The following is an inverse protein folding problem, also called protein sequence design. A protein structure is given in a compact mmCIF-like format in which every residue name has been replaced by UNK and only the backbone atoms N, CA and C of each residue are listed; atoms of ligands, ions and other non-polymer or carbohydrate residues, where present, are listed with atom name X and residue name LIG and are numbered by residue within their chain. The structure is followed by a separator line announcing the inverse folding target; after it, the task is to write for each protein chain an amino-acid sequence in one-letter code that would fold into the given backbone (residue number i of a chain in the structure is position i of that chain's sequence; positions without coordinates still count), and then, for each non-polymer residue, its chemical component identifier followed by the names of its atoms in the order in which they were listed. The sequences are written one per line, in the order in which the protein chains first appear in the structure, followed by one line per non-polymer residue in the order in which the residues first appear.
data_IF_191658264631
#
_entry.id   IF_191658264631
#
_cell.length_a   1.000
_cell.length_b   1.000
_cell.length_c   1.000
_cell.angle_alpha   90.00
_cell.angle_beta   90.00
_cell.angle_gamma   90.00
#
_symmetry.space_group_name_H-M   'P 1'
#
loop_
_entity.id
_entity.type
_entity.pdbx_description
1 polymer ?
#
# COMPACT_ATOMS: atom_id res chain seq x y z
N UNK A 1 11.14 -2.49 12.91
CA UNK A 1 10.15 -2.84 13.47
C UNK A 1 8.98 -1.86 13.54
N UNK A 2 8.93 -0.90 14.15
CA UNK A 2 7.95 0.31 14.47
C UNK A 2 7.67 0.24 12.67
N UNK A 3 7.78 0.39 11.73
CA UNK A 3 7.72 1.53 10.58
C UNK A 3 7.18 -0.02 9.24
N UNK A 4 7.67 -1.11 9.68
CA UNK A 4 6.75 -2.44 9.55
C UNK A 4 5.87 -2.36 9.82
N UNK A 5 5.31 -2.35 11.04
CA UNK A 5 4.21 -2.83 11.55
C UNK A 5 3.11 -1.34 11.07
N UNK A 6 3.52 -0.55 11.08
CA UNK A 6 3.00 0.66 10.95
C UNK A 6 2.16 0.55 9.55
N UNK A 7 2.92 -0.24 8.39
CA UNK A 7 3.03 -0.04 7.17
C UNK A 7 1.61 -1.21 7.27
N UNK A 8 2.18 -2.57 7.92
CA UNK A 8 0.33 -3.45 7.94
C UNK A 8 -0.30 -3.43 8.62
N UNK A 9 -0.03 -2.11 9.46
CA UNK A 9 -1.96 -1.65 9.79
C UNK A 9 -2.47 -0.77 8.85
N UNK A 10 -1.81 -0.09 7.70
CA UNK A 10 -2.05 0.22 7.09
C UNK A 10 -3.10 -0.05 6.09
N UNK A 11 -2.19 -0.83 5.96
CA UNK A 11 -2.38 -2.32 5.11
C UNK A 11 -4.07 -3.27 5.27
N UNK A 12 -4.08 -3.38 6.58
CA UNK A 12 -5.21 -4.04 7.23
C UNK A 12 -6.47 -3.02 7.19
N UNK A 13 -6.32 -2.00 7.68
CA UNK A 13 -7.30 -1.06 7.66
C UNK A 13 -7.94 -0.77 6.33
N UNK A 14 -7.17 -0.81 5.65
CA UNK A 14 -7.93 -0.44 3.94
C UNK A 14 -8.64 -1.50 3.52
N UNK A 15 -8.04 -2.75 3.88
CA UNK A 15 -8.71 -4.28 3.14
C UNK A 15 -8.85 -4.92 4.29
N UNK A 16 -9.92 -4.67 5.41
CA UNK A 16 -10.69 -5.56 6.40
C UNK A 16 -10.70 -6.96 6.20
N UNK A 17 -11.53 -7.11 4.63
CA UNK A 17 -12.01 -8.85 4.74
C UNK A 17 -11.00 -8.75 3.80
N UNK A 18 -9.72 -8.67 3.02
CA UNK A 18 -9.26 -9.33 2.15
C UNK A 18 -8.15 -10.22 2.56
N UNK A 19 -7.43 -10.73 2.09
CA UNK A 19 -5.94 -11.81 2.43
C UNK A 19 -5.03 -10.62 2.98
N UNK A 20 -4.47 -10.91 3.99
CA UNK A 20 -3.63 -10.20 4.24
C UNK A 20 -2.44 -9.80 2.97
N UNK A 21 -2.06 -8.40 3.04
CA UNK A 21 -1.36 -8.65 1.53
C UNK A 21 0.50 -8.09 1.29
N UNK A 22 1.38 -8.79 1.07
CA UNK A 22 2.78 -8.63 1.26
C UNK A 22 3.09 -7.03 0.75
N UNK A 23 4.22 -6.30 1.57
CA UNK A 23 4.86 -5.51 1.40
C UNK A 23 5.46 -4.82 -0.18
N UNK A 24 5.69 -6.04 -1.17
CA UNK A 24 6.38 -6.44 -2.50
C UNK A 24 4.85 -6.16 -2.94
N UNK A 25 4.23 -6.60 -2.46
CA UNK A 25 3.08 -7.00 -3.60
C UNK A 25 2.25 -5.46 -3.33
N UNK A 26 2.61 -4.47 -2.56
CA UNK A 26 2.19 -3.27 -2.72
C UNK A 26 2.96 -2.32 -4.08
N UNK A 27 3.94 -3.24 -4.49
CA UNK A 27 4.83 -2.56 -5.32
C UNK A 27 4.73 -3.15 -6.81
N UNK A 28 3.88 -4.36 -6.88
CA UNK A 28 3.37 -5.29 -7.37
C UNK A 28 5.09 -5.95 -8.04
N UNK A 29 5.70 -6.21 -6.87
CA UNK A 29 6.76 -7.35 -6.79
C UNK A 29 6.41 -8.51 -6.35
N UNK A 30 7.61 -9.54 -6.57
CA UNK A 30 7.42 -11.40 -6.61
C UNK A 30 8.85 -11.40 -5.54
N UNK A 31 8.27 -11.33 -4.41
CA UNK A 31 9.88 -11.73 -2.69
C UNK A 31 10.11 -12.92 -3.60
N UNK A 32 9.85 -14.20 -4.24
CA UNK A 32 10.42 -14.97 -4.26
C UNK A 32 10.85 -15.69 -6.07
N UNK A 33 11.32 -14.24 -6.35
CA UNK A 33 12.12 -13.76 -7.63
C UNK A 33 13.18 -12.94 -7.49
N UNK A 34 14.41 -12.88 -8.31
CA UNK A 34 15.45 -12.22 -8.55
C UNK A 34 15.57 -10.87 -8.67
N UNK A 35 15.53 -9.84 -7.64
CA UNK A 35 16.49 -10.16 -7.39
C UNK A 35 16.75 -10.25 -5.45
N UNK A 36 15.33 -10.53 -5.19
CA UNK A 36 14.63 -10.59 -3.66
C UNK A 36 14.85 -11.80 -3.06
N UNK A 37 15.02 -12.92 -4.13
CA UNK A 37 15.69 -14.61 -3.96
C UNK A 37 17.12 -14.82 -3.97
N UNK A 38 17.54 -15.69 -3.40
CA UNK A 38 17.12 -16.15 -1.83
C UNK A 38 17.53 -15.08 -0.99
N UNK A 39 16.86 -14.58 0.22
CA UNK A 39 17.26 -13.44 1.11
C UNK A 39 18.77 -13.15 1.66
N UNK A 40 19.21 -14.55 1.17
CA UNK A 40 20.97 -14.66 2.26
C UNK A 40 21.87 -13.99 0.82
N UNK A 41 20.91 -13.69 0.00
CA UNK A 41 21.73 -13.13 -1.58
C UNK A 41 21.46 -11.87 -1.67
N UNK A 42 20.25 -11.41 -1.47
CA UNK A 42 19.74 -10.22 -1.32
C UNK A 42 20.30 -9.00 -1.03
N UNK A 43 21.54 -9.48 -0.38
CA UNK A 43 22.22 -8.74 0.31
C UNK A 43 23.91 -8.21 -0.64
N UNK A 44 23.82 -9.35 -1.27
CA UNK A 44 25.19 -8.90 -2.51
C UNK A 44 25.01 -7.59 -2.84
N UNK A 45 25.96 -6.96 -3.26
CA UNK A 45 26.43 -5.41 -4.10
C UNK A 45 25.41 -5.81 -5.64
N UNK A 46 25.78 -7.01 -6.20
CA UNK A 46 24.81 -6.97 -7.41
C UNK A 46 23.37 -6.92 -7.53
N UNK A 47 23.05 -7.31 -6.28
CA UNK A 47 22.34 -8.01 -6.08
C UNK A 47 20.79 -6.48 -5.61
N UNK A 48 21.63 -5.82 -4.83
CA UNK A 48 21.38 -4.63 -4.21
C UNK A 48 21.25 -3.36 -5.07
N UNK A 49 22.05 -3.26 -6.11
CA UNK A 49 22.09 -2.43 -7.79
C UNK A 49 20.65 -2.61 -8.03
N UNK A 50 20.06 -4.08 -8.38
CA UNK A 50 19.28 -4.71 -9.17
C UNK A 50 17.42 -4.38 -8.06
N UNK A 51 18.36 -5.01 -6.88
CA UNK A 51 17.05 -4.55 -6.10
C UNK A 51 16.66 -2.55 -6.20
N UNK A 52 17.60 -1.83 -5.57
CA UNK A 52 17.18 -0.37 -5.79
C UNK A 52 16.71 -0.07 -7.05
N UNK A 53 17.10 -0.62 -8.28
CA UNK A 53 16.39 -0.45 -9.80
C UNK A 53 15.30 -0.64 -9.82
N UNK A 54 14.65 -2.34 -9.70
CA UNK A 54 12.95 -2.46 -9.34
C UNK A 54 12.29 -2.08 -8.26
N UNK A 55 12.82 -1.69 -7.34
CA UNK A 55 11.86 -0.95 -6.36
C UNK A 55 11.88 0.74 -6.67
N UNK A 56 12.72 0.86 -7.26
CA UNK A 56 12.59 2.69 -7.72
C UNK A 56 11.59 2.59 -8.97
N UNK A 57 12.14 1.76 -10.14
CA UNK A 57 11.18 1.38 -11.27
C UNK A 57 9.68 1.20 -10.56
N UNK A 58 9.21 0.19 -9.84
CA UNK A 58 8.68 0.00 -9.38
C UNK A 58 7.22 1.38 -8.56
N UNK A 59 8.00 1.98 -7.97
CA UNK A 59 7.72 3.15 -7.40
C UNK A 59 7.18 4.44 -8.11
N UNK A 60 8.32 4.16 -9.31
CA UNK A 60 7.59 5.69 -9.93
C UNK A 60 6.79 5.00 -11.32
N UNK A 61 6.45 3.94 -11.36
CA UNK A 61 4.86 3.08 -11.92
C UNK A 61 3.62 3.49 -11.75
N UNK A 62 4.07 3.34 -10.38
CA UNK A 62 3.15 4.15 -9.29
C UNK A 62 2.59 5.30 -9.13
N UNK A 63 3.58 6.23 -9.29
CA UNK A 63 3.59 7.25 -8.98
C UNK A 63 2.78 7.97 -10.34
N UNK A 64 3.15 7.66 -11.56
CA UNK A 64 2.89 7.62 -12.98
C UNK A 64 1.05 7.72 -12.72
N UNK A 65 0.77 6.21 -12.82
CA UNK A 65 -0.72 6.35 -12.46
C UNK A 65 -1.38 6.95 -11.94
N UNK A 66 -1.38 7.52 -10.14
CA UNK A 66 -1.10 8.94 -9.58
C UNK A 66 -1.56 9.68 -10.75
N UNK A 67 -0.46 10.36 -10.99
CA UNK A 67 -0.11 11.75 -11.93
C UNK A 67 -1.91 11.35 -13.16
N UNK A 68 -1.65 10.23 -13.90
CA UNK A 68 -2.19 10.17 -14.76
C UNK A 68 -4.13 10.39 -14.12
N UNK A 69 -4.33 9.91 -13.40
CA UNK A 69 -6.08 9.51 -12.63
C UNK A 69 -5.91 11.12 -12.58
N UNK A 70 -5.01 11.76 -12.21
CA UNK A 70 -5.39 13.19 -11.54
C UNK A 70 -5.64 14.10 -12.71
N UNK A 71 -5.07 14.43 -13.64
CA UNK A 71 -4.83 14.96 -14.72
C UNK A 71 -6.00 14.38 -15.97
N UNK A 72 -6.69 12.86 -15.58
CA UNK A 72 -8.10 12.62 -16.45
C UNK A 72 -9.18 13.08 -15.29
N UNK A 73 -9.09 13.05 -14.21
CA UNK A 73 -9.81 13.73 -13.13
C UNK A 73 -10.25 15.42 -13.58
N UNK A 74 -9.28 15.93 -13.79
CA UNK A 74 -8.92 17.31 -14.28
C UNK A 74 -9.77 17.44 -15.35
N UNK A 75 -9.42 16.76 -16.27
CA UNK A 75 -10.03 17.16 -17.67
C UNK A 75 -11.69 16.84 -17.67
N UNK A 76 -11.96 15.77 -17.19
CA UNK A 76 -13.48 15.58 -16.79
C UNK A 76 -14.25 16.75 -16.15
N UNK A 77 -13.50 17.16 -15.26
CA UNK A 77 -13.97 18.21 -14.32
C UNK A 77 -14.28 20.03 -15.57
N UNK A 78 -13.28 19.32 -15.94
CA UNK A 78 -12.82 21.15 -16.91
C UNK A 78 -14.03 21.07 -17.72
N UNK A 79 -14.67 19.74 -18.95
CA UNK A 79 -15.40 19.24 -19.71
C UNK A 79 -17.09 19.11 -18.92
N UNK A 80 -16.69 18.89 -17.78
CA UNK A 80 -18.61 19.89 -17.51
C UNK A 80 -18.68 20.51 -16.36
N UNK A 81 -17.77 21.57 -16.18
CA UNK A 81 -17.84 23.02 -16.30
C UNK A 81 -17.90 23.93 -17.37
N UNK A 82 -17.43 23.44 -18.69
CA UNK A 82 -17.89 23.92 -20.03
C UNK A 82 -18.97 23.88 -20.42
N UNK A 83 -19.42 22.34 -20.16
CA UNK A 83 -21.23 21.68 -20.23
C UNK A 83 -22.04 22.65 -19.67
N UNK A 84 -22.15 22.73 -18.05
CA UNK A 84 -22.50 23.42 -17.56
C UNK A 84 -22.99 25.09 -18.24
N UNK A 85 -21.63 25.44 -18.62
CA UNK A 85 -21.32 26.73 -19.34
C UNK A 85 -22.70 26.85 -20.41
N UNK A 86 -22.39 26.02 -21.59
CA UNK A 86 -23.49 25.79 -22.26
C UNK A 86 -25.02 26.08 -22.45
N UNK A 87 -25.12 25.26 -21.39
CA UNK A 87 -26.27 24.79 -20.85
C UNK A 87 -27.24 25.81 -20.08
N UNK A 88 -27.11 27.02 -20.11
CA UNK A 88 -27.70 27.77 -19.40
C UNK A 88 -28.92 27.78 -18.71
N UNK A 89 -29.21 28.12 -17.28
CA UNK A 89 -29.85 28.56 -16.15
C UNK A 89 -31.02 27.43 -15.88
N UNK A 90 -31.09 26.79 -14.93
CA UNK A 90 -32.03 26.94 -13.64
C UNK A 90 -31.22 27.72 -12.24
N UNK A 91 -31.89 29.18 -11.54
CA UNK A 91 -31.76 29.07 -10.43
C UNK A 91 -31.86 28.13 -9.11
N UNK A 92 -30.88 27.58 -8.30
CA UNK A 92 -31.64 27.24 -6.62
C UNK A 92 -30.28 27.95 -6.34
N UNK A 93 -30.66 28.75 -5.22
CA UNK A 93 -29.49 29.58 -4.11
C UNK A 93 -29.34 28.04 -3.05
N UNK A 94 -28.07 27.83 -2.22
CA UNK A 94 -28.12 28.04 -0.83
C UNK A 94 -27.03 26.56 -0.66
N UNK A 95 -25.82 27.01 0.24
CA UNK A 95 -24.89 26.35 0.83
C UNK A 95 -23.73 25.95 0.02
N UNK A 96 -22.37 26.39 -0.06
CA UNK A 96 -21.25 26.41 -0.83
C UNK A 96 -21.02 25.36 0.07
N UNK A 97 -20.85 23.85 -0.64
CA UNK A 97 -20.39 22.83 -0.50
C UNK A 97 -19.08 22.86 -1.88
N UNK A 98 -18.28 22.91 -1.27
CA UNK A 98 -16.92 23.12 -1.58
C UNK A 98 -17.46 21.29 -2.62
N UNK A 99 -16.87 21.16 -3.67
CA UNK A 99 -16.57 20.07 -4.20
C UNK A 99 -15.42 19.11 -2.65
N UNK A 100 -15.95 18.58 -2.38
CA UNK A 100 -15.26 17.59 -1.77
C UNK A 100 -14.50 16.98 -2.23
N UNK A 101 -13.30 17.42 -2.41
CA UNK A 101 -11.96 16.74 -3.61
C UNK A 101 -12.04 14.91 -3.32
N UNK A 102 -12.33 14.43 -4.35
CA UNK A 102 -12.01 13.39 -4.61
C UNK A 102 -10.77 12.62 -4.44
N UNK A 103 -10.23 13.31 -3.06
CA UNK A 103 -8.24 12.61 -3.11
C UNK A 103 -8.37 12.76 -1.61
N UNK A 104 -9.53 11.44 -1.04
CA UNK A 104 -8.72 11.26 0.34
C UNK A 104 -8.05 9.73 -0.02
N UNK A 105 -8.65 8.48 -0.74
CA UNK A 105 -8.15 7.54 -1.00
C UNK A 105 -6.61 7.11 -1.11
N UNK A 106 -6.13 8.32 -2.01
CA UNK A 106 -5.06 8.21 -3.19
C UNK A 106 -4.06 8.20 -2.16
N UNK A 107 -4.17 9.69 -1.36
CA UNK A 107 -3.07 9.61 -0.43
C UNK A 107 -2.77 8.94 0.45
N UNK A 108 -3.54 8.57 1.22
CA UNK A 108 -3.27 7.30 2.51
C UNK A 108 -2.29 6.07 1.42
N UNK A 109 -3.11 5.57 0.25
CA UNK A 109 -2.48 4.54 -0.70
C UNK A 109 -0.73 4.86 -1.01
N UNK A 110 -0.81 6.42 -1.40
CA UNK A 110 0.57 7.04 -1.82
C UNK A 110 1.86 7.17 -0.48
N UNK A 111 1.39 7.29 0.65
CA UNK A 111 1.99 7.11 1.71
C UNK A 111 2.35 5.35 2.11
N UNK A 112 1.47 4.61 1.71
CA UNK A 112 1.66 3.06 2.07
C UNK A 112 2.72 2.65 1.01
N UNK A 113 2.31 3.01 -0.10
CA UNK A 113 3.52 2.70 -0.99
C UNK A 113 4.68 3.35 -1.45
N UNK A 114 5.34 4.66 -0.76
CA UNK A 114 6.08 5.37 -0.44
C UNK A 114 6.84 4.40 0.82
N UNK A 115 6.50 4.47 2.07
CA UNK A 115 6.99 3.46 2.89
C UNK A 115 7.42 2.33 2.52
N UNK A 116 6.33 1.45 1.81
CA UNK A 116 6.92 0.04 1.04
C UNK A 116 8.26 0.57 0.69
N UNK A 117 8.22 0.98 -0.33
CA UNK A 117 9.60 1.68 -1.19
C UNK A 117 10.71 1.86 -0.19
N UNK A 118 10.52 2.72 0.79
CA UNK A 118 11.90 2.84 1.75
C UNK A 118 11.81 1.67 2.68
N UNK A 119 11.37 0.72 2.87
CA UNK A 119 11.50 -0.16 3.50
C UNK A 119 12.06 -1.06 2.59
N UNK A 120 12.07 -1.48 1.45
CA UNK A 120 12.43 -2.30 0.52
C UNK A 120 13.68 -2.04 -0.05
N UNK A 121 13.93 -0.81 0.10
CA UNK A 121 15.44 0.23 -0.20
C UNK A 121 16.33 -0.59 0.82
N UNK A 122 15.87 -0.12 2.46
CA UNK A 122 16.85 -0.42 3.57
C UNK A 122 16.61 -1.94 3.68
N UNK A 123 18.19 -2.66 3.16
CA UNK A 123 18.68 -3.78 3.60
C UNK A 123 18.21 -4.15 4.88
N UNK A 124 18.51 -3.72 6.14
CA UNK A 124 18.41 -4.03 7.38
C UNK A 124 16.60 -4.02 7.73
N UNK A 125 15.84 -3.13 6.69
CA UNK A 125 14.03 -3.64 7.03
C UNK A 125 13.34 -4.45 6.25
N UNK A 126 14.64 -4.77 4.74
CA UNK A 126 14.42 -5.81 4.05
C UNK A 126 14.32 -7.21 4.61
N UNK A 127 15.69 -7.32 5.06
CA UNK A 127 15.84 -8.67 5.63
C UNK A 127 15.12 -9.10 7.17
N UNK A 128 14.97 -7.85 7.71
CA UNK A 128 13.60 -8.09 8.78
C UNK A 128 12.59 -8.53 8.41
N UNK A 129 12.44 -8.60 7.18
CA UNK A 129 10.89 -8.44 6.91
C UNK A 129 10.59 -9.85 6.27
N UNK A 130 11.73 -10.22 5.60
CA UNK A 130 11.62 -11.40 4.96
C UNK A 130 12.33 -12.64 5.96
N UNK A 131 12.83 -12.12 7.00
CA UNK A 131 12.57 -13.45 7.85
C UNK A 131 11.57 -13.56 8.89
N UNK A 132 10.74 -12.41 9.23
CA UNK A 132 10.33 -12.55 10.32
C UNK A 132 8.58 -12.35 9.78
N UNK A 133 8.31 -11.31 8.82
CA UNK A 133 6.50 -10.78 8.22
C UNK A 133 6.45 -11.70 7.07
N UNK A 134 7.40 -12.17 6.21
CA UNK A 134 7.34 -12.64 4.77
C UNK A 134 6.44 -14.44 4.92
N UNK A 135 7.36 -15.24 5.91
CA UNK A 135 6.98 -16.53 5.96
C UNK A 135 4.86 -16.49 6.54
N UNK A 136 4.82 -15.81 7.69
CA UNK A 136 4.02 -15.22 8.03
C UNK A 136 2.57 -15.05 6.85
N UNK A 137 2.85 -14.03 5.91
CA UNK A 137 1.92 -14.04 5.08
C UNK A 137 2.23 -14.92 3.97
N UNK A 138 3.17 -15.86 3.49
CA UNK A 138 3.30 -16.03 2.85
C UNK A 138 2.63 -18.09 3.11
N UNK A 139 2.89 -18.46 4.09
CA UNK A 139 2.89 -19.57 4.69
C UNK A 139 1.29 -20.32 4.32
N UNK A 140 1.26 -21.30 3.75
CA UNK A 140 0.48 -21.99 3.00
C UNK A 140 -0.21 -22.69 3.78
N UNK A 141 -1.43 -23.15 4.41
CA UNK A 141 -1.67 -23.93 5.97
C UNK A 141 -2.80 -24.86 5.08
N UNK A 142 -2.77 -26.12 5.43
CA UNK A 142 -3.70 -27.00 5.02
C UNK A 142 -5.09 -26.96 5.03
N UNK A 143 -6.06 -27.34 4.58
CA UNK A 143 -7.33 -26.47 3.56
C UNK A 143 -8.57 -26.77 4.63
N UNK A 144 -8.20 -25.43 5.73
CA UNK A 144 -9.37 -24.72 6.24
C UNK A 144 -10.05 -23.77 5.27
N UNK A 145 -11.45 -23.64 5.22
CA UNK A 145 -11.41 -22.16 4.76
C UNK A 145 -10.74 -20.71 4.03
N UNK A 146 -10.77 -20.46 3.16
CA UNK A 146 -10.05 -18.94 2.89
C UNK A 146 -9.80 -18.07 4.01
N UNK A 147 -10.88 -17.61 4.62
CA UNK A 147 -11.37 -17.02 5.80
C UNK A 147 -10.70 -17.11 6.69
N UNK A 148 -10.77 -18.59 7.18
CA UNK A 148 -9.84 -18.96 8.83
C UNK A 148 -8.34 -18.75 8.16
N UNK A 149 -7.71 -18.83 7.47
CA UNK A 149 -6.82 -18.63 6.80
C UNK A 149 -6.27 -17.60 7.21
N UNK A 150 -6.77 -16.55 6.33
CA UNK A 150 -7.05 -15.46 6.47
C UNK A 150 -6.20 -14.51 8.25
N UNK A 151 -8.18 -15.03 8.70
CA UNK A 151 -8.07 -15.07 9.87
C UNK A 151 -6.37 -15.25 11.41
N UNK A 152 -6.07 -16.02 10.52
CA UNK A 152 -4.65 -16.63 11.26
C UNK A 152 -3.32 -15.78 11.10
N UNK A 153 -3.17 -15.37 9.88
CA UNK A 153 -2.57 -14.33 9.28
C UNK A 153 -2.26 -13.26 9.72
N UNK A 154 -3.56 -12.64 10.16
CA UNK A 154 -4.01 -11.24 10.94
C UNK A 154 -3.05 -11.74 12.30
N UNK A 155 -4.06 -12.63 12.71
CA UNK A 155 -3.47 -13.06 14.47
C UNK A 155 -2.06 -12.72 14.68
N UNK A 156 -1.07 -13.44 13.45
CA UNK A 156 0.17 -13.61 13.99
C UNK A 156 0.85 -12.10 14.02
N UNK A 157 0.08 -11.10 12.43
CA UNK A 157 0.93 -10.32 12.20
C UNK A 157 0.39 -8.92 13.44
N UNK A 158 -0.75 -9.58 13.85
CA UNK A 158 -0.79 -8.43 15.42
C UNK A 158 0.20 -8.99 16.41
N UNK A 159 0.35 -10.37 16.25
CA UNK A 159 1.41 -10.39 17.69
C UNK A 159 2.64 -10.20 17.30
N UNK A 160 3.18 -10.35 15.93
CA UNK A 160 4.33 -9.71 15.36
C UNK A 160 4.96 -8.38 15.65
N UNK A 161 3.66 -7.12 16.28
CA UNK A 161 3.84 -5.98 15.93
C UNK A 161 3.25 -5.46 17.39
N UNK A 162 3.19 -6.57 18.18
CA UNK A 162 2.59 -6.35 19.78
C UNK A 162 0.93 -5.74 19.85
N UNK A 163 0.25 -5.66 18.89
CA UNK A 163 -0.66 -5.25 19.02
C UNK A 163 -2.10 -6.20 19.61
N UNK A 164 -1.41 -6.36 21.05
CA UNK A 164 -2.25 -6.25 22.21
C UNK A 164 -3.31 -4.95 22.06
N UNK A 165 -4.71 -5.80 21.58
CA UNK A 165 -5.54 -4.70 21.99
C UNK A 165 -5.16 -3.99 23.52
N UNK A 166 -4.82 -2.97 23.43
CA UNK A 166 -4.03 -2.28 24.80
C UNK A 166 -3.46 -0.98 24.21
N UNK A 167 -3.03 -0.76 23.36
CA UNK A 167 -2.66 0.61 22.97
C UNK A 167 -3.87 1.57 23.09
N UNK A 168 -4.42 1.64 23.86
CA UNK A 168 -5.27 2.88 24.35
C UNK A 168 -4.68 4.35 24.17
N UNK A 169 -5.68 4.61 23.01
CA UNK A 169 -5.52 6.17 23.13
C UNK A 169 -5.56 6.94 24.37
N UNK A 170 -4.10 6.84 24.80
CA UNK A 170 -4.09 7.97 25.99
C UNK A 170 -3.92 9.29 25.30
N UNK A 171 -4.91 10.68 25.36
CA UNK A 171 -5.10 11.60 25.36
C UNK A 171 -3.80 12.87 25.14
#
# INVERSE_FOLDING_TARGET
MIQLCNVHRKLMLRSPRSKPTTIYSVLDLDPHTQPFYPPELASTNGSREAIESQVTAAYNRHSADVLQRLNSDRRDAESDDLQRQQHGSYRVRREEQRPLSPAEPDEEWSDIVTQAAAILLSSELRNLYDTEFLPVLTQSSVPRSEETISNKKRVKLRELCYWTEGMKSEP
#
